data_IF_785426792145
#
_entry.id   IF_785426792145
#
_cell.length_a   1.000
_cell.length_b   1.000
_cell.length_c   1.000
_cell.angle_alpha   90.00
_cell.angle_beta   90.00
_cell.angle_gamma   90.00
#
_symmetry.space_group_name_H-M   'P 1'
#
loop_
_entity.id
_entity.type
_entity.pdbx_description
1 polymer ?
#
# COMPACT_ATOMS: atom_id res chain seq x y z
N UNK A 1 27.45 0.84 -0.59
CA UNK A 1 27.23 1.75 -1.46
C UNK A 1 26.42 1.36 -2.88
N UNK A 2 26.58 -0.34 -2.56
CA UNK A 2 25.81 -0.95 -3.93
C UNK A 2 24.05 -0.42 -4.27
N UNK A 3 23.73 -1.01 -3.05
CA UNK A 3 22.18 -0.47 -2.98
C UNK A 3 21.78 0.98 -3.70
N UNK A 4 22.64 1.97 -3.43
CA UNK A 4 22.38 3.34 -3.99
C UNK A 4 23.11 3.16 -5.50
N UNK A 5 23.77 2.60 -6.03
CA UNK A 5 24.11 2.26 -7.52
C UNK A 5 23.02 1.51 -8.11
N UNK A 6 22.34 0.23 -7.57
CA UNK A 6 21.41 -0.54 -7.79
C UNK A 6 20.50 0.73 -8.27
N UNK A 7 19.85 1.19 -7.23
CA UNK A 7 18.75 2.16 -7.05
C UNK A 7 18.74 3.33 -7.94
N UNK A 8 20.08 3.64 -8.41
CA UNK A 8 20.51 4.93 -9.29
C UNK A 8 20.11 4.33 -10.63
N UNK A 9 20.74 3.27 -11.12
CA UNK A 9 21.10 2.42 -12.19
C UNK A 9 19.13 2.04 -13.05
N UNK A 10 18.33 1.53 -11.28
CA UNK A 10 16.71 1.20 -11.99
C UNK A 10 16.19 2.25 -12.22
N UNK A 11 16.56 3.53 -11.78
CA UNK A 11 15.96 4.97 -11.77
C UNK A 11 16.14 5.75 -13.37
N UNK A 12 17.21 5.37 -14.06
CA UNK A 12 17.78 5.53 -15.25
C UNK A 12 16.92 4.29 -16.40
N UNK A 13 16.85 3.32 -15.81
CA UNK A 13 16.00 2.23 -16.83
C UNK A 13 14.69 1.90 -16.78
N UNK A 14 13.93 2.43 -15.41
CA UNK A 14 12.64 2.33 -15.20
C UNK A 14 12.08 3.44 -15.13
N UNK A 15 12.62 4.31 -14.94
CA UNK A 15 12.19 5.80 -14.17
C UNK A 15 11.60 5.92 -12.79
N UNK A 16 11.88 4.64 -12.46
CA UNK A 16 10.87 4.28 -10.53
C UNK A 16 11.82 2.58 -10.32
N UNK A 17 11.30 2.60 -9.10
CA UNK A 17 11.34 1.25 -8.65
C UNK A 17 11.02 1.07 -7.33
N UNK A 18 10.67 0.36 -6.28
CA UNK A 18 10.58 0.04 -5.29
C UNK A 18 12.04 0.00 -4.41
N UNK A 19 12.41 0.47 -3.15
CA UNK A 19 13.29 0.78 -2.10
C UNK A 19 12.77 -0.43 -0.80
N UNK A 20 13.15 -1.87 -0.95
CA UNK A 20 12.34 -2.90 -0.16
C UNK A 20 13.50 -3.35 0.29
N UNK A 21 14.36 -2.73 1.13
CA UNK A 21 15.47 -3.11 2.27
C UNK A 21 14.77 -4.01 3.21
N UNK A 22 15.38 -4.73 3.86
CA UNK A 22 14.46 -5.10 5.45
C UNK A 22 14.59 -4.01 6.46
N UNK A 23 13.79 -4.04 7.61
CA UNK A 23 13.13 -3.47 8.11
C UNK A 23 14.49 -2.97 9.11
N UNK A 24 15.04 -1.65 9.55
CA UNK A 24 15.89 -1.17 10.34
C UNK A 24 16.81 -1.16 9.44
N UNK A 25 17.24 -1.66 8.12
CA UNK A 25 18.59 -1.34 7.24
C UNK A 25 19.06 0.27 6.91
N UNK A 26 18.15 1.35 7.35
CA UNK A 26 18.85 2.39 6.93
C UNK A 26 17.90 2.92 5.75
N UNK A 27 16.53 2.53 5.19
CA UNK A 27 15.84 2.72 4.34
C UNK A 27 16.26 4.35 4.09
N UNK A 28 15.49 5.40 4.99
CA UNK A 28 15.97 6.99 4.85
C UNK A 28 17.33 7.06 4.16
N UNK A 29 18.10 6.69 5.39
CA UNK A 29 19.38 6.95 4.60
C UNK A 29 19.87 6.25 3.35
N UNK A 30 19.80 5.30 2.58
CA UNK A 30 19.67 4.87 1.35
C UNK A 30 18.56 5.82 0.16
N UNK A 31 17.68 6.33 0.60
CA UNK A 31 16.76 7.26 -0.32
C UNK A 31 17.13 8.16 -0.01
N UNK A 32 17.60 8.82 0.70
CA UNK A 32 18.58 10.61 1.22
C UNK A 32 19.66 10.57 0.12
N UNK A 33 20.65 9.20 0.44
CA UNK A 33 21.60 8.83 -0.53
C UNK A 33 21.40 9.16 -2.03
N UNK A 34 20.13 8.54 -2.80
CA UNK A 34 19.45 8.27 -3.98
C UNK A 34 19.10 9.87 -4.80
N UNK A 35 18.79 10.64 -3.16
CA UNK A 35 18.11 11.79 -3.59
C UNK A 35 19.35 12.56 -3.85
N UNK A 36 19.98 12.77 -3.30
CA UNK A 36 20.90 13.31 -3.52
C UNK A 36 22.45 13.26 -4.15
N UNK A 37 22.25 11.76 -5.09
CA UNK A 37 22.70 11.77 -6.30
C UNK A 37 22.21 12.00 -7.36
N UNK A 38 20.73 12.04 -7.12
CA UNK A 38 19.73 13.02 -7.89
C UNK A 38 20.01 13.96 -8.40
N UNK A 39 19.95 15.04 -7.27
CA UNK A 39 20.44 16.82 -7.12
C UNK A 39 21.48 16.61 -7.95
N UNK A 40 22.67 15.78 -7.80
CA UNK A 40 24.17 16.14 -8.07
C UNK A 40 23.86 15.36 -9.54
N UNK A 41 23.20 14.24 -9.96
CA UNK A 41 23.58 13.72 -11.82
C UNK A 41 22.55 14.01 -12.47
N UNK A 42 21.03 13.82 -11.71
CA UNK A 42 19.76 13.73 -12.11
C UNK A 42 19.25 15.06 -13.64
N UNK A 43 20.10 15.11 -14.04
CA UNK A 43 19.45 15.07 -15.19
C UNK A 43 19.51 16.23 -16.26
N UNK A 44 19.12 16.93 -17.58
CA UNK A 44 19.30 17.76 -18.32
C UNK A 44 19.01 19.27 -17.47
N UNK A 45 18.16 18.81 -16.43
CA UNK A 45 17.55 20.21 -15.68
C UNK A 45 18.78 20.68 -14.87
N UNK A 46 19.04 22.08 -15.14
CA UNK A 46 19.94 22.45 -14.39
C UNK A 46 19.64 23.00 -13.19
N UNK A 47 18.98 22.49 -12.33
CA UNK A 47 18.45 22.39 -10.99
C UNK A 47 17.22 21.49 -10.66
N UNK A 48 17.38 20.47 -10.45
CA UNK A 48 16.50 19.35 -10.25
C UNK A 48 16.12 19.59 -9.15
N UNK A 49 14.55 19.66 -8.84
CA UNK A 49 13.69 19.16 -7.33
C UNK A 49 13.30 17.83 -7.18
N UNK A 50 12.74 17.92 -6.09
CA UNK A 50 12.25 16.89 -5.04
C UNK A 50 11.13 17.16 -4.49
N UNK A 51 10.26 16.41 -4.97
CA UNK A 51 8.70 16.00 -4.00
C UNK A 51 8.78 14.87 -2.69
N UNK A 52 8.67 15.24 -1.64
CA UNK A 52 8.94 13.84 -0.74
C UNK A 52 7.81 13.64 -0.01
N UNK A 53 6.90 12.48 -0.20
CA UNK A 53 5.78 12.02 0.90
C UNK A 53 5.92 11.23 1.47
N UNK A 54 5.35 11.65 2.76
CA UNK A 54 5.64 10.93 4.50
C UNK A 54 4.70 10.59 5.06
N UNK A 55 4.67 9.98 5.75
CA UNK A 55 3.68 9.93 6.94
C UNK A 55 3.94 11.19 7.94
N UNK A 56 2.95 11.69 8.62
CA UNK A 56 3.02 12.55 9.58
C UNK A 56 4.14 12.60 10.59
N UNK A 57 3.91 11.01 11.55
CA UNK A 57 4.95 10.57 11.85
C UNK A 57 6.41 10.88 11.32
N UNK A 58 6.51 10.53 10.76
CA UNK A 58 7.71 10.69 9.65
C UNK A 58 8.83 11.43 9.10
N UNK A 59 8.31 12.94 9.08
CA UNK A 59 8.28 14.03 8.82
C UNK A 59 9.44 14.79 9.49
N UNK A 60 9.35 14.53 10.80
CA UNK A 60 10.31 15.58 11.34
C UNK A 60 11.98 14.59 11.21
N UNK A 61 11.87 13.02 11.13
CA UNK A 61 12.91 12.54 10.80
C UNK A 61 13.27 12.90 9.74
N UNK A 62 12.98 12.83 8.58
CA UNK A 62 13.20 13.36 7.31
C UNK A 62 14.03 14.19 6.91
N UNK A 63 13.35 15.50 7.57
CA UNK A 63 13.52 16.66 7.80
C UNK A 63 15.02 16.69 8.00
N UNK A 64 15.09 15.84 9.50
CA UNK A 64 16.65 16.12 10.26
C UNK A 64 17.55 15.48 9.40
N UNK A 65 16.88 14.42 8.50
CA UNK A 65 18.12 13.74 7.80
C UNK A 65 18.83 14.22 6.34
N UNK A 66 17.49 14.93 5.96
CA UNK A 66 17.76 16.01 4.96
C UNK A 66 19.03 17.20 5.10
N UNK A 67 18.91 17.53 6.58
CA UNK A 67 19.76 18.17 7.11
C UNK A 67 21.34 17.94 7.47
N UNK A 68 21.04 17.17 7.89
CA UNK A 68 22.56 16.64 7.59
C UNK A 68 23.42 15.62 6.94
N UNK A 69 22.59 15.69 5.55
CA UNK A 69 23.00 15.43 4.04
C UNK A 69 23.73 16.88 4.10
N UNK A 70 22.63 18.08 3.97
CA UNK A 70 23.18 18.94 3.07
C UNK A 70 22.45 19.64 2.28
N UNK A 71 20.99 18.12 2.14
CA UNK A 71 20.35 18.80 1.13
C UNK A 71 18.92 20.18 1.38
N UNK A 72 19.14 21.39 1.10
CA UNK A 72 18.81 22.39 1.61
C UNK A 72 17.98 23.25 0.26
N UNK A 73 16.49 23.05 0.34
CA UNK A 73 16.09 23.70 -0.36
C UNK A 73 15.34 22.79 -1.69
N UNK A 74 16.12 22.04 -1.99
CA UNK A 74 15.65 21.27 -2.81
C UNK A 74 14.59 20.02 -2.82
N UNK A 75 14.16 19.87 -1.70
CA UNK A 75 13.26 19.09 -1.38
C UNK A 75 12.10 19.53 -0.56
N UNK A 76 10.86 19.00 -1.10
CA UNK A 76 9.86 19.80 -0.65
C UNK A 76 9.17 18.74 -0.14
N UNK A 77 8.87 18.51 1.27
CA UNK A 77 7.95 17.64 1.83
C UNK A 77 6.58 18.03 2.14
N UNK A 78 5.46 16.99 1.99
CA UNK A 78 3.92 16.95 1.64
C UNK A 78 3.84 15.54 2.62
N UNK A 79 2.98 15.62 3.28
CA UNK A 79 2.48 14.30 4.34
C UNK A 79 1.16 13.50 3.52
N UNK A 80 0.98 12.24 3.55
CA UNK A 80 -0.34 11.79 2.59
C UNK A 80 -1.48 12.00 2.59
N UNK A 81 -1.59 12.94 4.02
CA UNK A 81 -3.17 13.40 4.07
C UNK A 81 -3.21 15.31 2.86
N UNK A 82 -2.18 15.43 3.10
CA UNK A 82 -2.20 16.43 2.34
C UNK A 82 -1.78 16.86 0.80
N UNK A 83 -1.59 16.03 0.26
CA UNK A 83 -1.91 15.75 -1.44
C UNK A 83 -2.21 17.07 -2.46
N UNK A 84 -3.37 17.65 -1.60
CA UNK A 84 -4.44 18.61 -2.23
C UNK A 84 -3.51 19.73 -2.12
N UNK A 85 -2.31 20.23 -1.46
CA UNK A 85 -1.62 21.20 -1.63
C UNK A 85 -0.45 21.33 -2.43
N UNK A 86 -0.45 20.44 -3.28
CA UNK A 86 0.34 20.05 -4.29
C UNK A 86 -0.30 20.65 -5.50
N UNK A 87 0.04 22.02 -5.47
CA UNK A 87 -0.89 22.94 -6.40
C UNK A 87 -0.18 22.92 -7.98
N UNK A 88 1.22 22.50 -7.70
CA UNK A 88 2.56 22.64 -9.07
C UNK A 88 3.29 20.96 -8.99
N UNK A 89 2.38 19.86 -9.98
CA UNK A 89 3.15 19.38 -9.80
C UNK A 89 4.61 19.08 -10.83
N UNK A 90 4.23 19.92 -11.69
CA UNK A 90 5.97 19.95 -12.99
C UNK A 90 6.32 20.58 -12.33
N UNK A 91 6.86 21.66 -11.03
CA UNK A 91 7.90 22.14 -10.55
C UNK A 91 9.17 20.84 -10.02
N UNK A 92 8.57 19.42 -9.96
CA UNK A 92 9.49 18.18 -9.42
C UNK A 92 9.86 17.40 -10.21
N UNK A 93 11.14 16.90 -10.11
CA UNK A 93 11.59 16.19 -11.44
C UNK A 93 12.19 14.36 -10.77
N UNK A 94 12.16 14.61 -9.34
CA UNK A 94 11.81 12.84 -8.82
C UNK A 94 10.53 12.90 -7.73
N UNK A 95 9.71 12.30 -7.19
CA UNK A 95 9.05 11.92 -6.73
C UNK A 95 9.36 10.49 -5.23
N UNK A 96 9.60 11.12 -4.20
CA UNK A 96 9.62 9.83 -3.41
C UNK A 96 8.68 9.55 -2.45
N UNK A 97 8.41 8.35 -2.16
CA UNK A 97 6.76 8.08 -1.16
C UNK A 97 7.55 7.02 -0.42
N UNK A 98 7.26 7.47 1.28
CA UNK A 98 7.36 6.48 1.99
C UNK A 98 6.36 6.27 2.85
N UNK A 99 6.40 4.93 2.65
CA UNK A 99 5.25 4.02 3.55
C UNK A 99 4.37 4.07 2.52
N UNK A 100 4.82 3.55 0.70
CA UNK A 100 3.62 3.50 -0.21
C UNK A 100 2.55 3.16 -0.48
N UNK A 101 2.27 1.80 0.62
CA UNK A 101 1.81 0.81 0.89
C UNK A 101 0.17 1.78 1.76
N UNK A 102 0.52 2.53 2.28
CA UNK A 102 -0.48 3.37 2.90
C UNK A 102 -1.56 4.13 1.79
N UNK A 103 -1.32 4.06 0.62
CA UNK A 103 -2.50 4.98 -0.51
C UNK A 103 -2.71 3.71 -1.39
N UNK A 104 -2.75 2.58 -0.60
CA UNK A 104 -3.96 1.51 -0.55
C UNK A 104 -5.28 1.86 0.14
N UNK A 105 -5.17 1.96 1.03
CA UNK A 105 -6.80 2.48 1.82
C UNK A 105 -7.23 3.73 1.73
N UNK A 106 -6.19 4.54 1.31
CA UNK A 106 -6.92 6.23 0.77
C UNK A 106 -7.93 6.29 0.09
N UNK A 107 -8.80 6.78 -0.06
CA UNK A 107 -10.17 6.74 -1.03
C UNK A 107 -9.66 6.87 -2.48
N UNK A 108 -10.63 6.29 -3.45
CA UNK A 108 -9.86 6.73 -5.10
C UNK A 108 -9.14 7.69 -5.11
N UNK A 109 -9.62 8.86 -4.45
CA UNK A 109 -8.93 9.76 -4.76
C UNK A 109 -7.85 10.71 -4.27
N UNK A 110 -7.25 9.98 -3.59
CA UNK A 110 -6.30 10.40 -2.72
C UNK A 110 -4.84 9.50 -3.72
N UNK A 111 -5.14 8.22 -4.59
CA UNK A 111 -4.46 7.59 -5.34
C UNK A 111 -4.42 8.36 -6.65
N UNK A 112 -5.67 8.83 -7.03
CA UNK A 112 -5.67 9.63 -8.35
C UNK A 112 -5.27 10.48 -8.62
N UNK A 113 -5.10 11.10 -7.30
CA UNK A 113 -4.11 12.44 -7.39
C UNK A 113 -2.56 12.52 -7.09
N UNK A 114 -2.14 11.38 -6.46
CA UNK A 114 -0.77 10.93 -6.72
C UNK A 114 -0.56 10.03 -7.57
N UNK A 115 -1.22 9.41 -8.18
CA UNK A 115 -1.08 9.36 -9.98
C UNK A 115 -0.92 10.60 -10.85
N UNK A 116 -2.01 11.46 -10.48
CA UNK A 116 -1.81 12.47 -11.13
C UNK A 116 -0.01 13.24 -11.39
N UNK A 117 0.34 13.51 -10.04
CA UNK A 117 1.37 14.06 -9.32
C UNK A 117 2.25 12.96 -10.28
N UNK A 118 3.02 12.14 -10.03
CA UNK A 118 4.00 11.59 -10.85
C UNK A 118 3.91 11.40 -12.19
N UNK A 119 2.16 11.14 -12.97
CA UNK A 119 2.88 11.23 -14.30
C UNK A 119 2.83 12.21 -14.75
N UNK A 120 2.21 13.52 -14.64
CA UNK A 120 2.45 15.20 -15.11
C UNK A 120 3.88 15.22 -15.15
N UNK A 121 4.45 15.34 -16.41
CA UNK A 121 5.52 15.69 -16.93
C UNK A 121 6.17 16.67 -16.35
N UNK A 122 7.26 17.07 -16.00
CA UNK A 122 7.97 18.33 -15.19
C UNK A 122 8.32 19.15 -16.53
N UNK A 123 8.65 20.66 -15.98
CA UNK A 123 8.87 21.59 -16.55
C UNK A 123 9.93 21.35 -18.01
N UNK A 124 10.69 20.30 -17.90
CA UNK A 124 11.37 20.28 -19.34
C UNK A 124 10.69 19.10 -20.27
N UNK A 125 8.92 18.64 -19.82
CA UNK A 125 8.10 17.76 -20.50
C UNK A 125 8.97 16.29 -20.24
N UNK A 126 9.78 16.14 -19.25
CA UNK A 126 10.48 14.56 -18.85
C UNK A 126 9.46 13.85 -18.31
N UNK A 127 9.78 13.18 -18.41
CA UNK A 127 9.46 11.43 -17.31
C UNK A 127 10.20 11.81 -15.92
N UNK A 128 8.98 11.85 -14.86
CA UNK A 128 9.55 12.29 -13.32
C UNK A 128 10.08 11.06 -13.10
N UNK A 129 11.03 10.75 -12.56
CA UNK A 129 11.73 9.92 -11.13
C UNK A 129 10.94 9.29 -10.32
N UNK A 130 10.40 8.01 -10.02
CA UNK A 130 9.51 7.48 -8.55
C UNK A 130 9.77 6.68 -8.07
N UNK A 131 10.71 7.35 -6.64
CA UNK A 131 10.87 5.97 -5.85
C UNK A 131 10.06 5.74 -4.30
N UNK A 132 9.51 4.42 -4.66
CA UNK A 132 8.78 3.99 -3.76
C UNK A 132 9.02 3.20 -2.58
N UNK A 133 9.35 4.03 -1.11
CA UNK A 133 10.21 3.08 -0.18
C UNK A 133 8.56 2.21 0.69
N UNK A 134 9.08 0.82 0.33
CA UNK A 134 8.31 -0.13 1.27
C UNK A 134 9.08 -1.22 2.04
N UNK A 135 8.22 -1.53 3.02
CA UNK A 135 9.31 -3.09 3.53
C UNK A 135 8.54 -4.01 2.63
N UNK A 136 7.50 -4.35 1.78
CA UNK A 136 6.58 -5.32 1.49
C UNK A 136 5.65 -5.28 0.35
N UNK A 137 6.12 -5.02 -0.92
CA UNK A 137 5.00 -3.90 -1.99
C UNK A 137 4.37 -5.65 -1.55
N UNK A 138 4.73 -7.18 -1.77
CA UNK A 138 3.88 -8.04 -2.62
C UNK A 138 2.75 -8.97 -1.46
N UNK A 139 3.06 -8.21 -0.01
CA UNK A 139 2.03 -8.62 1.03
C UNK A 139 0.34 -7.71 0.16
N UNK A 140 0.62 -7.59 -0.60
CA UNK A 140 -0.48 -6.45 -1.52
C UNK A 140 -1.30 -7.37 -2.30
N UNK A 141 -2.32 -7.16 -2.93
CA UNK A 141 -3.35 -7.72 -3.90
C UNK A 141 -3.14 -7.21 -5.24
N UNK A 142 -2.94 -8.41 -6.20
CA UNK A 142 -2.17 -8.08 -7.51
C UNK A 142 -2.75 -6.74 -7.80
N UNK A 143 -3.92 -6.44 -8.05
CA UNK A 143 -4.70 -4.80 -8.32
C UNK A 143 -4.08 -3.63 -7.60
N UNK A 144 -3.18 -3.78 -6.46
CA UNK A 144 -2.93 -2.51 -5.48
C UNK A 144 -1.25 -2.57 -5.94
N UNK A 145 -0.57 -3.86 -5.63
CA UNK A 145 0.97 -3.76 -6.42
C UNK A 145 1.02 -3.18 -7.78
N UNK A 146 -0.62 -3.79 -8.89
CA UNK A 146 -0.53 -2.49 -10.01
C UNK A 146 -0.89 -1.48 -9.94
N UNK A 147 -1.59 -0.87 -9.17
CA UNK A 147 -1.35 0.05 -9.20
C UNK A 147 -0.37 1.12 -8.59
N UNK A 148 0.31 0.51 -7.53
CA UNK A 148 1.86 0.96 -7.09
C UNK A 148 2.64 1.30 -8.28
N UNK A 149 2.99 -0.02 -9.21
CA UNK A 149 4.21 0.13 -10.15
C UNK A 149 3.60 1.06 -11.34
N UNK A 150 2.14 1.54 -11.59
CA UNK A 150 1.45 2.45 -12.33
C UNK A 150 1.87 3.94 -12.15
N UNK A 151 2.34 4.20 -10.74
CA UNK A 151 2.91 5.46 -10.30
C UNK A 151 3.62 6.01 -11.41
N UNK A 152 4.84 4.99 -12.04
CA UNK A 152 6.04 5.26 -12.44
C UNK A 152 6.38 4.30 -13.74
N UNK A 153 5.56 3.47 -14.33
CA UNK A 153 5.34 2.46 -15.34
C UNK A 153 4.13 2.86 -15.86
N UNK A 154 3.92 2.90 -17.20
CA UNK A 154 3.06 2.29 -18.53
C UNK A 154 2.29 1.42 -18.27
N UNK A 155 0.87 1.31 -18.51
CA UNK A 155 0.36 0.13 -18.66
C UNK A 155 0.49 -0.59 -19.42
N UNK A 156 0.90 -0.19 -20.98
CA UNK A 156 0.46 -0.77 -22.32
C UNK A 156 2.14 -0.75 -22.67
N UNK A 157 3.01 0.66 -22.14
CA UNK A 157 4.57 0.64 -22.87
C UNK A 157 5.73 0.90 -21.61
N UNK A 158 5.22 -0.73 -20.88
CA UNK A 158 6.17 -0.38 -19.86
C UNK A 158 7.88 -0.53 -20.40
N UNK A 159 8.49 -0.35 -19.40
CA UNK A 159 10.19 -0.90 -19.61
C UNK A 159 10.23 -2.45 -19.35
N UNK A 160 9.70 -2.87 -19.10
CA UNK A 160 9.43 -4.26 -18.78
C UNK A 160 9.23 -5.21 -20.10
N UNK A 161 9.92 -6.06 -20.53
CA UNK A 161 9.97 -6.91 -21.27
C UNK A 161 8.74 -7.41 -21.99
N UNK A 162 7.56 -7.06 -21.54
CA UNK A 162 5.96 -7.55 -21.61
C UNK A 162 5.00 -6.28 -21.46
N UNK A 163 3.70 -6.01 -21.72
CA UNK A 163 2.78 -5.24 -21.47
C UNK A 163 2.40 -5.69 -20.41
N UNK A 164 2.35 -4.85 -19.44
CA UNK A 164 2.11 -5.54 -17.82
C UNK A 164 0.64 -4.92 -17.39
N UNK A 165 -0.18 -3.99 -18.44
CA UNK A 165 -1.58 -4.49 -18.57
C UNK A 165 -2.59 -5.71 -19.05
N UNK A 166 -2.06 -6.55 -19.82
CA UNK A 166 -2.11 -7.62 -19.98
C UNK A 166 -1.96 -9.15 -19.38
N UNK A 167 -0.57 -8.75 -18.84
CA UNK A 167 -0.42 -9.32 -17.69
C UNK A 167 -1.12 -9.13 -16.30
N UNK A 168 -1.36 -8.06 -15.61
CA UNK A 168 -2.05 -7.90 -14.43
C UNK A 168 -3.40 -8.34 -14.51
N UNK A 169 -4.22 -7.70 -16.17
CA UNK A 169 -5.54 -8.42 -16.14
C UNK A 169 -6.14 -10.15 -16.21
N UNK A 170 -4.79 -10.52 -16.68
CA UNK A 170 -4.75 -11.69 -16.53
C UNK A 170 -4.49 -12.63 -14.91
N UNK A 171 -3.67 -12.03 -14.19
CA UNK A 171 -3.30 -12.07 -12.87
C UNK A 171 -4.70 -11.66 -12.05
N UNK A 172 -5.33 -10.76 -12.42
CA UNK A 172 -6.56 -10.45 -11.89
C UNK A 172 -7.54 -11.44 -12.11
N UNK A 173 -7.93 -12.23 -13.00
CA UNK A 173 -8.77 -12.95 -13.34
C UNK A 173 -8.52 -14.35 -12.38
N UNK A 174 -7.23 -15.08 -12.72
CA UNK A 174 -6.53 -15.97 -12.03
C UNK A 174 -7.13 -15.21 -10.47
N UNK A 175 -6.47 -14.41 -9.89
CA UNK A 175 -6.22 -14.27 -8.64
C UNK A 175 -7.84 -14.42 -8.03
N UNK A 176 -9.12 -13.73 -8.48
CA UNK A 176 -10.43 -13.87 -8.32
C UNK A 176 -11.16 -15.63 -8.72
N UNK A 177 -10.57 -16.36 -9.36
CA UNK A 177 -10.90 -17.89 -9.69
C UNK A 177 -10.23 -18.47 -8.39
N UNK A 178 -9.35 -18.31 -8.07
CA UNK A 178 -8.51 -18.44 -6.85
C UNK A 178 -9.23 -18.30 -5.18
N UNK A 179 -9.66 -16.81 -5.02
CA UNK A 179 -11.16 -17.03 -4.15
C UNK A 179 -12.18 -17.49 -3.87
N UNK A 180 -12.26 -18.22 -5.17
CA UNK A 180 -13.31 -19.07 -4.69
C UNK A 180 -13.33 -21.11 -4.92
N UNK A 181 -12.03 -20.71 -4.60
CA UNK A 181 -11.83 -22.42 -4.73
C UNK A 181 -11.51 -23.13 -2.77
N UNK A 182 -11.76 -23.96 -2.54
CA UNK A 182 -11.57 -24.77 -1.50
C UNK A 182 -10.43 -24.12 -0.94
N UNK A 183 -9.71 -23.88 0.51
CA UNK A 183 -8.54 -23.49 1.15
C UNK A 183 -7.54 -23.88 1.12
N UNK A 184 -7.17 -25.46 0.84
CA UNK A 184 -6.17 -26.27 0.47
C UNK A 184 -5.71 -25.87 -0.85
N UNK A 185 -6.42 -26.35 -1.60
CA UNK A 185 -5.87 -25.46 -3.36
C UNK A 185 -6.20 -24.65 -3.45
N UNK A 186 -6.51 -23.54 -3.29
CA UNK A 186 -6.24 -22.13 -3.12
C UNK A 186 -4.85 -21.58 -2.77
N UNK A 187 -4.01 -22.25 -1.79
CA UNK A 187 -3.15 -22.16 -0.91
C UNK A 187 -1.75 -21.81 -1.56
N UNK A 188 -2.00 -23.13 -2.54
CA UNK A 188 -0.35 -23.63 -3.85
C UNK A 188 -0.79 -22.75 -4.80
N UNK A 189 -2.30 -22.78 -5.57
CA UNK A 189 -2.02 -21.79 -6.99
C UNK A 189 -1.83 -20.39 -6.21
N UNK A 190 -2.67 -19.71 -5.57
CA UNK A 190 -2.16 -18.42 -4.76
C UNK A 190 -0.11 -18.29 -4.92
N UNK A 191 0.41 -19.18 -4.14
CA UNK A 191 1.82 -19.00 -4.19
C UNK A 191 2.32 -19.28 -5.36
N UNK A 192 1.96 -19.97 -6.45
CA UNK A 192 2.41 -20.05 -7.85
C UNK A 192 2.35 -18.84 -8.43
N UNK A 193 1.03 -17.91 -8.32
CA UNK A 193 0.65 -16.99 -9.02
C UNK A 193 1.69 -15.63 -8.67
N UNK A 194 1.67 -15.35 -7.24
CA UNK A 194 2.69 -14.63 -6.83
C UNK A 194 4.66 -14.62 -6.61
N UNK A 195 4.76 -16.12 -7.10
CA UNK A 195 5.96 -16.17 -7.55
C UNK A 195 6.26 -15.35 -9.01
N UNK A 196 4.94 -16.16 -10.04
CA UNK A 196 5.17 -15.63 -11.33
C UNK A 196 5.15 -13.92 -11.25
N UNK A 197 4.73 -13.00 -10.70
CA UNK A 197 4.46 -11.78 -10.55
C UNK A 197 6.11 -11.42 -9.60
N UNK A 198 6.37 -12.03 -8.66
CA UNK A 198 7.82 -11.87 -8.19
C UNK A 198 8.93 -11.77 -9.25
N UNK A 199 9.60 -12.48 -10.16
CA UNK A 199 10.36 -12.74 -10.81
C UNK A 199 9.96 -11.86 -11.92
N UNK A 200 8.75 -11.66 -12.52
CA UNK A 200 8.49 -11.04 -13.71
C UNK A 200 8.21 -9.37 -13.63
N UNK A 201 7.72 -9.16 -12.15
CA UNK A 201 7.49 -7.64 -11.95
C UNK A 201 8.36 -7.47 -10.77
N UNK A 202 8.57 -7.90 -9.97
CA UNK A 202 9.13 -7.04 -8.38
C UNK A 202 10.27 -7.19 -8.77
N UNK A 203 10.93 -8.73 -8.54
CA UNK A 203 12.62 -8.64 -8.92
C UNK A 203 13.59 -7.52 -10.41
N UNK A 204 12.69 -7.17 -11.49
CA UNK A 204 13.37 -5.87 -12.10
C UNK A 204 13.05 -4.93 -11.67
N UNK A 205 12.15 -4.71 -10.68
CA UNK A 205 11.40 -3.11 -10.55
C UNK A 205 11.68 -2.78 -9.31
N UNK A 206 12.80 -3.55 -8.33
CA UNK A 206 12.97 -3.34 -6.70
C UNK A 206 14.29 -3.80 -6.56
N UNK A 207 14.85 -2.50 -5.57
CA UNK A 207 16.07 -3.55 -4.64
C UNK A 207 15.59 -3.26 -3.38
N UNK A 208 16.18 -4.63 -3.29
CA UNK A 208 15.82 -5.58 -2.10
C UNK A 208 16.85 -6.08 -1.58
N UNK A 209 17.30 -6.06 -0.04
CA UNK A 209 18.48 -7.09 0.84
C UNK A 209 17.55 -7.43 1.33
N UNK A 210 17.60 -8.65 1.45
CA UNK A 210 17.31 -9.46 2.63
C UNK A 210 18.19 -9.69 3.49
N UNK A 211 17.80 -10.44 4.68
CA UNK A 211 18.72 -10.49 5.78
C UNK A 211 19.22 -11.76 4.97
N UNK A 212 18.68 -13.31 4.36
CA UNK A 212 19.09 -14.29 3.78
C UNK A 212 20.50 -14.03 2.71
N UNK A 213 19.80 -12.79 1.83
CA UNK A 213 20.73 -12.87 0.56
C UNK A 213 21.69 -12.06 1.19
N UNK A 214 21.63 -11.29 2.27
CA UNK A 214 22.93 -10.60 3.08
C UNK A 214 23.84 -11.58 3.66
N UNK A 215 23.71 -12.49 4.13
CA UNK A 215 23.71 -13.99 4.55
C UNK A 215 24.66 -14.80 4.10
N UNK A 216 24.00 -14.98 2.25
CA UNK A 216 24.49 -15.87 1.60
C UNK A 216 25.67 -15.15 0.63
N UNK A 217 25.64 -13.52 0.76
CA UNK A 217 26.56 -12.98 0.03
C UNK A 217 27.89 -13.04 0.36
N UNK A 218 28.45 -13.18 0.13
CA UNK A 218 30.31 -13.34 0.91
C UNK A 218 30.91 -12.23 1.22
N UNK A 219 30.97 -11.15 0.43
CA UNK A 219 31.25 -9.93 0.48
C UNK A 219 30.19 -8.90 1.94
N UNK A 220 29.08 -9.50 2.08
CA UNK A 220 28.27 -8.57 2.89
C UNK A 220 28.61 -9.28 4.40
N UNK A 221 28.81 -11.10 4.39
CA UNK A 221 29.41 -11.24 5.74
C UNK A 221 30.37 -10.70 5.96
N UNK A 222 31.89 -10.26 4.96
CA UNK A 222 33.11 -9.77 5.59
C UNK A 222 32.62 -8.67 6.94
N UNK A 223 31.85 -7.85 5.41
CA UNK A 223 31.55 -6.29 5.97
C UNK A 223 30.64 -6.46 7.76
N UNK A 224 29.91 -7.08 7.76
CA UNK A 224 29.46 -7.59 8.71
C UNK A 224 29.95 -8.30 9.86
N UNK A 225 30.92 -9.01 9.75
CA UNK A 225 31.67 -9.53 10.69
C UNK A 225 32.76 -7.90 11.33
N UNK A 226 33.25 -7.54 10.38
CA UNK A 226 34.33 -6.42 10.53
C UNK A 226 33.52 -5.36 11.69
N UNK A 227 32.14 -5.08 11.36
CA UNK A 227 31.23 -4.51 12.19
C UNK A 227 30.67 -4.92 12.74
N UNK A 228 30.70 -6.24 13.49
CA UNK A 228 30.41 -6.66 14.41
C UNK A 228 29.02 -7.10 14.86
N UNK A 229 28.47 -6.69 13.67
CA UNK A 229 26.93 -6.61 13.54
C UNK A 229 25.98 -8.55 13.92
N UNK A 230 25.61 -8.28 14.98
CA UNK A 230 24.64 -9.98 15.05
C UNK A 230 23.09 -9.55 14.89
N UNK A 231 22.54 -10.07 13.93
CA UNK A 231 20.88 -9.97 13.93
C UNK A 231 20.36 -10.83 15.07
N UNK A 232 18.84 -10.37 15.44
CA UNK A 232 18.34 -11.71 16.59
C UNK A 232 17.95 -12.18 15.79
N UNK A 233 17.79 -13.83 16.38
CA UNK A 233 16.99 -14.72 15.64
C UNK A 233 15.59 -14.66 16.16
N UNK A 234 14.83 -14.52 14.96
CA UNK A 234 13.68 -14.76 15.00
C UNK A 234 12.98 -15.98 15.47
N UNK A 235 12.49 -15.89 16.79
CA UNK A 235 11.59 -17.25 16.97
C UNK A 235 10.26 -16.72 16.59
N UNK A 236 9.40 -18.00 16.27
CA UNK A 236 7.98 -17.99 15.79
C UNK A 236 7.40 -16.96 17.47
N UNK A 237 6.33 -16.29 16.89
CA UNK A 237 5.65 -15.92 18.25
C UNK A 237 4.99 -16.97 18.90
N UNK A 238 5.19 -16.59 20.06
CA UNK A 238 4.41 -17.55 20.75
C UNK A 238 2.90 -17.14 21.05
N UNK A 239 2.04 -17.72 20.84
CA UNK A 239 0.59 -17.71 21.48
C UNK A 239 0.71 -17.66 22.71
N UNK A 240 0.02 -16.27 22.99
CA UNK A 240 -0.14 -16.07 24.57
C UNK A 240 -2.09 -15.82 24.56
N UNK A 241 -2.38 -17.32 25.33
CA UNK A 241 -3.95 -17.45 25.61
C UNK A 241 -4.65 -16.29 26.63
N UNK A 242 -4.99 -15.21 26.12
CA UNK A 242 -5.79 -14.36 26.92
C UNK A 242 -6.83 -15.56 28.61
N UNK A 243 -6.81 -15.70 29.39
CA UNK A 243 -7.94 -16.38 30.29
C UNK A 243 -8.35 -14.83 31.01
N UNK A 244 -10.01 -15.11 30.38
CA UNK A 244 -10.86 -14.10 31.16
C UNK A 244 -10.73 -14.67 32.34
N UNK A 245 -11.01 -13.88 33.63
CA UNK A 245 -11.34 -13.83 34.63
C UNK A 245 -13.17 -14.28 34.78
N UNK A 246 -13.19 -15.15 35.73
CA UNK A 246 -14.47 -16.15 35.85
C UNK A 246 -15.85 -14.64 35.50
N UNK A 247 -15.34 -13.66 36.39
CA UNK A 247 -16.50 -12.31 36.23
C UNK A 247 -16.67 -11.40 35.07
N UNK A 248 -15.41 -11.65 34.01
CA UNK A 248 -15.18 -11.21 32.83
C UNK A 248 -16.22 -12.29 31.74
N UNK A 249 -15.69 -13.29 32.19
CA UNK A 249 -16.29 -14.65 31.05
C UNK A 249 -18.00 -14.44 31.24
N UNK A 250 -18.42 -14.37 32.65
CA UNK A 250 -20.06 -14.19 32.37
C UNK A 250 -20.10 -12.91 32.44
N UNK A 251 -19.60 -11.90 32.08
CA UNK A 251 -20.13 -10.74 31.26
C UNK A 251 -20.17 -10.73 29.94
N UNK A 252 -19.25 -11.74 29.55
CA UNK A 252 -18.81 -11.90 28.37
C UNK A 252 -20.52 -12.51 27.82
N UNK A 253 -20.49 -13.88 28.23
CA UNK A 253 -21.34 -14.69 27.72
C UNK A 253 -22.91 -13.62 28.06
N UNK A 254 -23.00 -13.01 28.76
CA UNK A 254 -24.27 -12.68 28.26
C UNK A 254 -24.55 -11.47 28.42
N UNK A 255 -23.72 -10.33 27.82
CA UNK A 255 -23.65 -9.41 26.71
C UNK A 255 -23.86 -10.32 25.01
N UNK A 256 -22.65 -11.08 24.99
CA UNK A 256 -23.45 -12.22 23.87
C UNK A 256 -24.49 -12.74 23.70
N UNK A 257 -25.26 -13.55 24.66
CA UNK A 257 -26.21 -13.91 24.60
C UNK A 257 -27.72 -12.31 24.64
N UNK A 258 -26.90 -11.49 25.57
CA UNK A 258 -27.87 -10.09 25.11
C UNK A 258 -28.10 -9.85 23.31
N UNK A 259 -26.65 -9.86 22.79
CA UNK A 259 -26.65 -9.91 21.40
C UNK A 259 -27.50 -10.62 20.36
N UNK A 260 -27.11 -11.70 20.68
CA UNK A 260 -26.83 -13.05 19.82
C UNK A 260 -28.40 -13.24 19.60
N UNK A 261 -29.39 -12.22 18.92
CA UNK A 261 -30.85 -12.37 18.56
C UNK A 261 -31.38 -13.56 17.78
N UNK A 262 -31.26 -14.62 18.42
CA UNK A 262 -31.88 -16.48 18.21
C UNK A 262 -33.58 -16.24 18.64
N UNK A 263 -34.33 -15.50 18.24
CA UNK A 263 -35.72 -15.23 17.92
C UNK A 263 -36.56 -16.69 18.99
N UNK A 264 -36.07 -16.53 20.85
CA UNK A 264 -36.50 -17.18 21.23
C UNK A 264 -36.90 -17.04 23.02
N UNK A 265 -36.48 -15.10 23.07
CA UNK A 265 -36.80 -14.98 24.66
C UNK A 265 -36.76 -13.57 24.26
N UNK A 266 -37.73 -12.73 24.91
CA UNK A 266 -38.35 -11.22 24.92
C UNK A 266 -37.28 -10.62 25.51
N UNK A 267 -36.02 -10.83 25.92
CA UNK A 267 -35.12 -10.09 26.58
C UNK A 267 -34.06 -9.63 25.97
N UNK A 268 -34.06 -9.81 24.80
CA UNK A 268 -32.59 -9.82 23.59
C UNK A 268 -32.51 -8.08 22.78
N UNK A 269 -31.60 -7.87 22.27
CA UNK A 269 -31.44 -6.38 21.99
C UNK A 269 -32.51 -6.60 20.21
N UNK A 270 -33.45 -6.35 20.48
CA UNK A 270 -34.17 -6.08 19.36
C UNK A 270 -33.80 -4.76 18.34
N UNK A 271 -33.14 -5.51 17.35
CA UNK A 271 -33.13 -4.33 15.74
C UNK A 271 -33.97 -4.28 15.55
N UNK A 272 -35.02 -3.55 15.22
CA UNK A 272 -35.97 -2.67 15.20
C UNK A 272 -35.38 -1.72 14.34
N UNK A 273 -35.40 -2.17 13.09
CA UNK A 273 -35.17 -0.52 12.52
C UNK A 273 -37.15 0.01 12.20
N UNK A 274 -36.75 1.37 12.56
CA UNK A 274 -38.23 1.83 12.16
C UNK A 274 -38.36 2.57 10.97
N UNK A 275 -39.08 2.00 10.48
CA UNK A 275 -39.80 1.91 9.01
C UNK A 275 -40.60 3.42 8.92
N UNK A 276 -40.04 4.35 8.64
CA UNK A 276 -40.25 5.87 8.25
C UNK A 276 -41.38 5.55 7.30
N UNK A 277 -40.90 5.43 6.09
CA UNK A 277 -41.82 5.20 4.99
C UNK A 277 -43.13 4.47 4.94
N UNK A 278 -43.07 3.40 6.13
CA UNK A 278 -44.56 3.20 6.28
C UNK A 278 -45.54 3.77 6.66
N UNK A 279 -45.25 4.20 7.80
CA UNK A 279 -46.68 5.19 8.59
C UNK A 279 -46.59 6.75 7.55
N UNK A 280 -46.30 6.69 6.88
CA UNK A 280 -46.53 8.06 5.61
C UNK A 280 -47.79 8.13 5.65
N UNK A 281 -48.24 9.24 5.82
CA UNK A 281 -49.75 9.57 5.36
C UNK A 281 -50.59 9.69 3.33
N UNK A 282 -51.10 8.77 3.49
CA UNK A 282 -51.62 8.40 2.25
C UNK A 282 -50.97 9.72 0.88
N UNK A 283 -51.11 10.99 1.08
CA UNK A 283 -50.90 11.68 0.13
C UNK A 283 -49.73 12.45 0.35
N UNK A 284 -48.92 11.78 1.68
CA UNK A 284 -47.35 12.31 1.16
C UNK A 284 -46.90 10.94 0.37
N UNK A 285 -47.30 9.88 0.97
CA UNK A 285 -46.39 8.59 -0.16
C UNK A 285 -46.80 8.42 -1.03
N UNK A 286 -47.53 8.87 -2.18
CA UNK A 286 -47.70 9.42 -3.57
C UNK A 286 -46.63 10.41 -3.88
N UNK A 287 -46.08 11.42 -3.46
CA UNK A 287 -45.08 12.15 -3.75
C UNK A 287 -43.73 11.39 -3.47
N UNK A 288 -43.82 10.98 -2.71
CA UNK A 288 -42.56 9.99 -2.22
C UNK A 288 -42.18 8.84 -3.59
N UNK A 289 -43.33 8.56 -4.23
CA UNK A 289 -43.17 7.30 -5.40
C UNK A 289 -42.38 7.77 -6.33
N UNK A 290 -42.52 8.83 -6.73
CA UNK A 290 -41.85 9.57 -7.71
C UNK A 290 -39.92 9.99 -7.84
N UNK A 291 -39.93 9.96 -6.51
CA UNK A 291 -38.47 10.03 -5.44
C UNK A 291 -37.63 8.45 -5.46
N UNK A 292 -38.80 7.35 -5.60
CA UNK A 292 -37.96 5.89 -5.33
C UNK A 292 -37.10 5.68 -6.20
N UNK A 293 -36.81 6.38 -7.21
CA UNK A 293 -35.84 5.58 -8.31
C UNK A 293 -34.46 5.74 -7.91
N UNK A 294 -34.34 6.86 -6.22
CA UNK A 294 -33.54 7.23 -5.77
C UNK A 294 -32.77 6.21 -5.30
N UNK A 295 -33.49 6.21 -4.03
CA UNK A 295 -33.52 5.71 -2.55
C UNK A 295 -33.17 4.06 -2.54
N UNK A 296 -33.77 3.23 -3.54
CA UNK A 296 -33.30 1.64 -4.03
C UNK A 296 -31.59 1.40 -3.60
N UNK A 297 -30.91 2.53 -4.03
CA UNK A 297 -29.47 2.45 -4.13
C UNK A 297 -28.99 2.35 -2.46
N UNK A 298 -29.54 2.85 -1.38
CA UNK A 298 -29.40 3.28 0.02
C UNK A 298 -29.86 1.76 0.51
N UNK A 299 -30.70 0.86 0.65
CA UNK A 299 -31.25 -0.01 0.77
C UNK A 299 -30.10 -1.29 0.47
N UNK A 300 -29.88 -1.47 -0.72
CA UNK A 300 -29.15 -2.60 -1.24
C UNK A 300 -27.61 -2.85 -0.20
N UNK A 301 -26.78 -1.34 0.19
CA UNK A 301 -25.67 -1.86 1.03
C UNK A 301 -25.84 -2.04 1.86
N UNK A 302 -26.67 -2.73 2.83
CA UNK A 302 -26.54 -2.42 4.75
C UNK A 302 -26.85 -4.31 4.46
N UNK A 303 -27.41 -5.14 4.06
CA UNK A 303 -27.71 -6.64 4.11
C UNK A 303 -26.50 -7.48 4.40
N UNK A 304 -25.27 -6.62 3.46
CA UNK A 304 -24.14 -7.75 3.05
C UNK A 304 -23.07 -7.68 4.45
N UNK A 305 -23.67 -7.31 5.64
CA UNK A 305 -22.73 -6.69 6.72
C UNK A 305 -23.09 -7.94 7.89
N UNK A 306 -23.66 -9.10 7.99
CA UNK A 306 -23.90 -10.13 8.45
C UNK A 306 -23.96 -11.14 8.12
N UNK A 307 -22.76 -11.88 8.69
CA UNK A 307 -23.24 -13.68 8.13
C UNK A 307 -22.33 -13.89 6.22
N UNK A 308 -20.88 -13.87 6.57
CA UNK A 308 -20.10 -15.38 6.18
C UNK A 308 -19.44 -16.07 6.94
N UNK A 309 -20.58 -17.48 7.35
CA UNK A 309 -19.72 -17.67 8.13
C UNK A 309 -19.39 -19.09 7.36
N UNK A 310 -18.51 -19.46 6.77
CA UNK A 310 -18.21 -20.40 5.70
C UNK A 310 -18.06 -21.56 6.53
N UNK A 311 -18.92 -22.87 6.52
CA UNK A 311 -18.65 -24.00 7.01
C UNK A 311 -18.62 -25.19 6.07
N UNK A 312 -17.79 -25.56 5.49
CA UNK A 312 -17.29 -27.18 5.46
C UNK A 312 -15.81 -26.85 5.54
#
# INVERSE_FOLDING_TARGET
MDAVNEGWEMLKKHNGFFLSDVVGLGKTMVATLIARQFLFLGGRAYNPTILLIVPPALKQNWEDTLTKFEIRGKVKIFTNGSLHKITSPKDYDMVIIDEAHKFRNDTAQAYDELQRICKTKNNEDEVKKVMLISATPLNNRPDDLYNQILLFQDGNNSTLDFPLGSFFTRIKKEYKEILKLESSKARAKTGQLYEEIRERVIVPLMVRRTRTDLMDNVRYKKDLEEHNVIFPKTTPPEPIYYQLEDSLERLYDETIKKIDNKKQDDTGLLHTRYRALHYLKPELKQKIHESRIYCRTLSGNYENFTTKKNGQ
#
